data_IF_989816576898
#
_entry.id   IF_989816576898
#
_cell.length_a   1.000
_cell.length_b   1.000
_cell.length_c   1.000
_cell.angle_alpha   90.00
_cell.angle_beta   90.00
_cell.angle_gamma   90.00
#
_symmetry.space_group_name_H-M   'P 1'
#
loop_
_entity.id
_entity.type
_entity.pdbx_description
1 polymer ?
#
# COMPACT_ATOMS: atom_id res chain seq x y z
N UNK A 1 71.13 45.31 -0.44
CA UNK A 1 70.12 44.54 -1.25
C UNK A 1 70.51 43.08 -1.53
N UNK A 2 69.37 42.54 -0.99
CA UNK A 2 69.02 40.99 -0.84
C UNK A 2 68.14 40.48 -0.91
N UNK A 3 67.67 39.42 -1.79
CA UNK A 3 65.61 39.09 -1.49
C UNK A 3 65.46 37.86 -1.19
N UNK A 4 65.00 37.43 -0.41
CA UNK A 4 64.68 36.52 0.26
C UNK A 4 62.99 36.57 0.89
N UNK A 5 62.32 35.27 0.04
CA UNK A 5 61.21 34.65 0.45
C UNK A 5 61.32 33.68 1.13
N UNK A 6 60.28 33.63 2.38
CA UNK A 6 59.59 32.26 2.68
C UNK A 6 58.49 32.43 3.89
N UNK A 7 57.44 32.18 4.06
CA UNK A 7 56.39 31.05 4.32
C UNK A 7 56.29 31.17 5.95
N UNK A 8 55.42 31.57 6.38
CA UNK A 8 55.23 31.36 7.76
C UNK A 8 54.33 30.01 8.42
N UNK A 9 55.38 29.03 9.13
CA UNK A 9 55.08 28.00 9.62
C UNK A 9 54.30 28.38 10.91
N UNK A 10 52.96 28.27 11.75
CA UNK A 10 52.97 28.40 12.97
C UNK A 10 51.91 27.09 13.66
N UNK A 11 52.74 26.85 14.17
CA UNK A 11 53.12 25.60 14.94
C UNK A 11 51.45 25.75 16.09
N UNK A 12 50.67 24.93 16.73
CA UNK A 12 49.63 24.54 17.60
C UNK A 12 50.20 23.76 18.65
N UNK A 13 50.32 23.88 19.70
CA UNK A 13 50.96 23.19 20.63
C UNK A 13 49.79 22.59 21.73
N UNK A 14 49.50 21.42 21.98
CA UNK A 14 48.87 20.73 23.15
C UNK A 14 48.75 21.08 24.30
N UNK A 15 47.37 20.99 24.85
CA UNK A 15 47.18 21.40 26.01
C UNK A 15 45.82 19.44 26.76
N UNK A 16 46.54 18.90 26.94
CA UNK A 16 45.79 18.11 27.61
C UNK A 16 45.39 18.50 29.06
N UNK A 17 44.34 18.29 29.68
CA UNK A 17 43.58 18.05 31.08
C UNK A 17 42.65 17.00 31.08
N UNK A 18 42.58 16.12 31.58
CA UNK A 18 41.62 14.97 31.94
C UNK A 18 40.99 15.04 33.46
N UNK A 19 39.75 14.01 33.33
CA UNK A 19 38.84 13.74 33.80
C UNK A 19 37.77 14.33 34.63
N UNK A 20 36.63 14.14 34.62
CA UNK A 20 35.79 12.62 34.79
C UNK A 20 34.55 11.82 34.24
N UNK A 21 34.69 10.95 34.27
CA UNK A 21 33.90 9.53 33.76
C UNK A 21 32.32 9.84 34.80
N UNK A 22 31.13 10.01 34.72
CA UNK A 22 30.13 9.43 35.01
C UNK A 22 28.76 10.39 35.28
N UNK A 23 27.86 9.97 34.73
CA UNK A 23 26.19 9.80 34.99
C UNK A 23 25.43 10.54 34.16
N UNK A 24 24.42 9.21 33.66
CA UNK A 24 23.64 9.27 32.95
C UNK A 24 22.46 10.38 32.55
N UNK A 25 22.26 10.72 31.45
CA UNK A 25 21.25 11.68 30.35
C UNK A 25 20.33 10.59 30.31
N UNK A 26 18.76 10.20 31.22
CA UNK A 26 18.10 9.26 30.86
C UNK A 26 17.42 10.44 29.73
N UNK A 27 17.60 10.37 28.32
CA UNK A 27 16.79 10.71 27.45
C UNK A 27 14.89 9.98 27.59
N UNK A 28 14.24 11.16 28.06
CA UNK A 28 12.79 10.51 28.02
C UNK A 28 12.16 10.21 26.69
N UNK A 29 11.50 8.97 26.60
CA UNK A 29 10.99 8.34 25.60
C UNK A 29 9.71 9.51 25.28
N UNK A 30 9.78 10.38 23.98
CA UNK A 30 8.67 10.39 23.49
C UNK A 30 7.61 9.54 23.33
N UNK A 31 6.54 9.91 23.40
CA UNK A 31 5.25 8.94 23.49
C UNK A 31 5.36 8.05 22.53
N UNK A 32 4.78 7.11 22.27
CA UNK A 32 4.97 5.80 21.45
C UNK A 32 3.97 5.83 20.06
N UNK A 33 4.33 6.26 19.04
CA UNK A 33 4.18 6.17 18.19
C UNK A 33 3.15 5.15 17.72
N UNK A 34 1.89 4.91 17.58
CA UNK A 34 1.25 3.68 17.42
C UNK A 34 1.18 3.88 15.95
N UNK A 35 0.48 1.81 15.95
CA UNK A 35 1.52 1.09 14.72
C UNK A 35 1.53 1.21 13.36
N UNK A 36 2.60 1.58 13.10
CA UNK A 36 2.14 1.21 11.41
C UNK A 36 1.40 -0.28 11.23
N UNK A 37 0.37 -0.06 10.99
CA UNK A 37 -0.71 -1.29 10.11
C UNK A 37 -0.35 -2.43 9.87
N UNK A 38 1.07 -2.28 9.21
CA UNK A 38 1.64 -4.01 7.98
C UNK A 38 2.11 -4.85 9.81
N UNK A 39 2.65 -4.07 10.56
CA UNK A 39 3.69 -5.02 12.23
C UNK A 39 2.11 -5.60 12.50
N UNK A 40 0.94 -4.80 12.78
CA UNK A 40 -0.08 -5.33 13.37
C UNK A 40 -0.41 -6.64 12.98
N UNK A 41 -0.53 -6.90 11.63
CA UNK A 41 -0.83 -7.82 10.76
C UNK A 41 -0.07 -9.18 10.98
N UNK A 42 1.39 -8.89 10.91
CA UNK A 42 2.56 -9.87 10.54
C UNK A 42 2.07 -10.26 12.41
N UNK A 43 1.77 -9.95 13.43
CA UNK A 43 1.66 -10.60 14.80
C UNK A 43 0.34 -11.07 15.09
N UNK A 44 -0.72 -10.47 14.13
CA UNK A 44 -2.20 -11.19 13.81
C UNK A 44 -2.28 -12.59 13.60
N UNK A 45 -1.57 -12.24 12.13
CA UNK A 45 -1.56 -13.56 11.28
C UNK A 45 -1.03 -14.57 11.65
N UNK A 46 0.40 -14.59 12.57
CA UNK A 46 0.71 -15.56 12.98
C UNK A 46 0.02 -16.17 14.31
N UNK A 47 -0.72 -15.52 15.53
CA UNK A 47 -0.90 -15.46 16.62
C UNK A 47 -2.36 -15.92 16.63
N UNK A 48 -3.52 -15.55 15.64
CA UNK A 48 -5.31 -16.11 15.35
C UNK A 48 -4.95 -17.82 15.28
N UNK A 49 -6.42 -18.15 15.91
CA UNK A 49 -5.80 -19.28 15.78
C UNK A 49 -6.99 -19.74 14.27
N UNK A 50 -7.05 -20.62 13.76
CA UNK A 50 -7.53 -21.49 12.56
C UNK A 50 -8.77 -20.98 12.20
N UNK A 51 -9.44 -20.99 13.48
CA UNK A 51 -10.86 -20.47 13.81
C UNK A 51 -11.23 -18.89 13.66
N UNK A 52 -10.11 -18.37 14.07
CA UNK A 52 -10.47 -17.00 13.81
C UNK A 52 -10.03 -16.35 12.46
N UNK A 53 -9.17 -16.76 12.03
CA UNK A 53 -8.96 -16.66 10.49
C UNK A 53 -9.78 -16.92 9.44
N UNK A 54 -10.57 -18.25 9.68
CA UNK A 54 -11.94 -18.79 9.21
C UNK A 54 -12.78 -18.09 9.25
N UNK A 55 -13.16 -17.30 10.77
CA UNK A 55 -14.44 -16.50 10.80
C UNK A 55 -13.94 -15.46 10.30
N UNK A 56 -12.73 -14.34 10.33
CA UNK A 56 -12.48 -13.39 9.90
C UNK A 56 -12.71 -13.11 8.15
N UNK A 57 -12.39 -14.55 7.64
CA UNK A 57 -12.27 -14.33 6.36
C UNK A 57 -14.22 -14.87 5.85
N UNK A 58 -14.78 -15.18 6.81
CA UNK A 58 -16.12 -16.06 6.88
C UNK A 58 -16.77 -14.58 6.58
N UNK A 59 -17.00 -13.74 8.30
CA UNK A 59 -17.20 -12.26 8.51
C UNK A 59 -16.77 -11.61 6.88
N UNK A 60 -15.74 -10.91 6.71
CA UNK A 60 -14.85 -10.40 5.35
C UNK A 60 -16.19 -10.67 4.16
N UNK A 61 -16.33 -12.00 4.03
CA UNK A 61 -17.12 -12.42 2.83
C UNK A 61 -18.63 -12.14 3.11
N UNK A 62 -19.28 -12.10 4.41
CA UNK A 62 -20.75 -12.11 4.76
C UNK A 62 -20.89 -10.41 4.25
N UNK A 63 -20.19 -10.02 5.08
CA UNK A 63 -20.20 -8.19 4.92
C UNK A 63 -19.81 -7.73 3.58
N UNK A 64 -19.24 -8.11 2.37
CA UNK A 64 -18.98 -8.14 1.02
C UNK A 64 -20.98 -8.37 0.51
N UNK A 65 -20.80 -9.28 1.16
CA UNK A 65 -22.42 -10.00 0.63
C UNK A 65 -23.75 -9.30 1.13
N UNK A 66 -23.49 -8.71 1.99
CA UNK A 66 -25.00 -8.29 2.80
C UNK A 66 -24.54 -6.41 2.35
N UNK A 67 -23.60 -5.84 1.86
CA UNK A 67 -23.41 -4.51 1.13
C UNK A 67 -23.80 -4.81 -0.42
N UNK A 68 -23.66 -6.16 -0.84
CA UNK A 68 -24.54 -6.67 -2.14
C UNK A 68 -25.72 -6.42 -1.83
N UNK A 69 -26.72 -7.05 -0.87
CA UNK A 69 -27.93 -7.04 -0.98
C UNK A 69 -28.49 -6.49 0.01
N UNK A 70 -28.18 -4.75 0.66
CA UNK A 70 -29.40 -4.23 1.30
C UNK A 70 -29.49 -2.92 0.33
N UNK A 71 -31.09 -3.29 0.18
CA UNK A 71 -31.48 -2.20 -0.32
C UNK A 71 -32.13 -1.05 0.92
N UNK A 72 -31.84 -0.50 1.55
CA UNK A 72 -31.87 0.13 2.30
C UNK A 72 -32.14 1.88 1.52
N UNK A 73 -32.76 2.15 1.09
CA UNK A 73 -33.56 3.86 0.79
C UNK A 73 -32.21 4.84 0.49
N UNK A 74 -32.37 4.58 -1.30
CA UNK A 74 -31.78 5.72 -1.86
C UNK A 74 -30.23 5.55 -1.93
N UNK A 75 -30.33 5.14 -3.06
CA UNK A 75 -28.19 5.44 -3.80
C UNK A 75 -27.27 5.73 -3.11
N UNK A 76 -27.06 4.65 -1.74
CA UNK A 76 -25.89 3.91 -1.76
C UNK A 76 -24.98 2.82 -2.20
N UNK A 77 -25.61 2.43 -3.18
CA UNK A 77 -24.83 1.14 -3.89
C UNK A 77 -23.78 0.40 -3.24
N UNK A 78 -23.90 0.00 -1.77
CA UNK A 78 -23.43 -0.70 -1.06
C UNK A 78 -22.20 0.31 -0.65
N UNK A 79 -21.66 1.33 -1.11
CA UNK A 79 -20.54 2.49 -0.57
C UNK A 79 -20.37 2.48 1.36
N UNK A 80 -21.84 2.36 1.95
CA UNK A 80 -21.57 2.06 3.26
C UNK A 80 -20.82 3.63 3.84
N UNK A 81 -21.01 3.57 5.44
CA UNK A 81 -19.89 5.11 6.06
C UNK A 81 -18.76 3.83 6.84
N UNK A 82 -17.53 5.07 6.39
CA UNK A 82 -16.17 3.67 6.82
C UNK A 82 -16.00 4.72 8.06
N UNK A 83 -15.73 4.44 9.22
CA UNK A 83 -15.16 5.39 10.40
C UNK A 83 -13.81 6.15 9.72
N UNK A 84 -13.74 7.48 9.89
CA UNK A 84 -12.85 8.35 9.30
C UNK A 84 -11.56 8.45 10.56
N UNK A 85 -10.76 7.77 10.77
CA UNK A 85 -9.52 7.93 11.85
C UNK A 85 -8.74 9.24 11.51
N UNK A 86 -8.33 9.66 12.75
CA UNK A 86 -7.66 10.89 12.92
C UNK A 86 -6.44 10.70 12.09
N UNK A 87 -5.81 9.62 11.95
CA UNK A 87 -4.58 9.85 10.92
C UNK A 87 -4.77 9.88 9.50
N UNK A 88 -5.57 9.30 8.89
CA UNK A 88 -6.31 9.47 7.88
C UNK A 88 -6.70 11.26 7.20
N UNK A 89 -7.73 11.61 8.66
CA UNK A 89 -7.83 13.41 8.33
C UNK A 89 -6.71 14.29 8.34
N UNK A 90 -5.69 13.19 9.19
CA UNK A 90 -4.15 14.30 9.06
C UNK A 90 -3.30 13.40 7.91
N UNK A 91 -3.61 13.27 6.52
CA UNK A 91 -2.90 12.64 5.48
C UNK A 91 -2.82 14.41 4.97
N UNK A 92 -1.32 14.66 4.28
CA UNK A 92 -0.75 15.73 3.81
C UNK A 92 -1.08 15.52 2.50
N UNK A 93 -2.03 16.41 1.75
CA UNK A 93 -2.39 16.24 -0.01
C UNK A 93 -1.00 16.65 -1.02
N UNK A 94 0.06 17.00 -0.31
CA UNK A 94 1.83 16.99 -1.19
C UNK A 94 1.93 15.56 -1.22
N UNK A 95 1.80 14.48 -0.52
CA UNK A 95 2.17 13.69 -0.01
C UNK A 95 0.89 12.35 -0.67
N UNK A 96 0.18 13.00 -1.41
CA UNK A 96 -0.77 12.08 -2.21
C UNK A 96 -0.45 10.62 -2.75
N UNK A 97 0.83 9.96 -3.12
CA UNK A 97 1.26 8.82 -3.66
C UNK A 97 1.80 7.84 -2.55
N UNK A 98 1.84 8.56 -1.37
CA UNK A 98 1.54 7.28 0.02
C UNK A 98 0.02 7.12 0.26
N UNK A 99 -0.88 8.05 -0.23
CA UNK A 99 -2.45 8.17 0.62
C UNK A 99 -2.98 6.59 -0.25
N UNK A 100 -3.63 5.91 0.91
CA UNK A 100 -4.70 4.73 0.42
C UNK A 100 -5.93 6.02 -0.48
N UNK A 101 -6.02 5.68 -1.83
CA UNK A 101 -7.33 6.29 -1.75
C UNK A 101 -8.74 5.63 -2.29
N UNK A 102 -8.45 4.16 -1.37
CA UNK A 102 -9.81 3.62 -1.03
C UNK A 102 -10.00 4.43 -0.08
N UNK A 103 -9.01 3.96 1.07
CA UNK A 103 -9.79 4.72 2.39
C UNK A 103 -9.74 6.01 2.62
N UNK A 104 -9.77 6.82 1.45
CA UNK A 104 -9.62 8.50 1.93
C UNK A 104 -10.80 8.37 1.13
N UNK A 105 -11.55 7.39 0.13
CA UNK A 105 -13.04 7.66 -0.38
C UNK A 105 -13.90 6.84 0.27
N UNK A 106 -13.73 6.09 1.34
CA UNK A 106 -14.33 5.58 2.51
C UNK A 106 -14.87 3.93 1.71
N UNK A 107 -13.86 3.08 0.83
CA UNK A 107 -13.97 2.34 -0.13
C UNK A 107 -12.90 0.97 0.02
N UNK A 108 -12.81 1.22 1.51
CA UNK A 108 -11.49 0.08 2.10
C UNK A 108 -11.76 -1.39 1.88
N UNK A 109 -13.49 -1.41 2.24
CA UNK A 109 -13.76 -2.69 2.04
C UNK A 109 -13.97 -3.55 0.63
N UNK A 110 -14.41 -2.20 -0.26
CA UNK A 110 -14.64 -2.56 -1.80
C UNK A 110 -13.25 -2.38 -2.80
N UNK A 111 -12.00 -1.41 -2.64
CA UNK A 111 -11.02 -1.86 -3.20
C UNK A 111 -11.03 -1.72 -4.80
N UNK A 112 -10.57 -2.62 -5.38
CA UNK A 112 -10.37 -2.66 -6.88
C UNK A 112 -11.84 -3.52 -7.32
N UNK A 113 -12.99 -3.78 -6.34
CA UNK A 113 -14.12 -5.21 -6.26
C UNK A 113 -15.13 -3.23 -6.70
N UNK A 114 -14.66 -2.34 -6.34
CA UNK A 114 -15.50 -1.13 -6.77
C UNK A 114 -15.95 -0.75 -7.38
N UNK A 115 -17.35 -0.49 -7.86
CA UNK A 115 -17.72 0.24 -9.23
C UNK A 115 -17.69 1.31 -9.47
N UNK A 116 -17.60 1.76 -10.97
CA UNK A 116 -17.43 3.10 -11.13
C UNK A 116 -18.63 4.31 -10.54
N UNK A 117 -19.98 3.50 -10.47
CA UNK A 117 -20.69 3.81 -9.75
C UNK A 117 -20.61 4.02 -8.27
N UNK A 118 -20.21 3.14 -7.80
CA UNK A 118 -20.03 3.41 -6.18
C UNK A 118 -18.87 4.25 -5.85
N UNK A 119 -17.63 4.41 -6.53
CA UNK A 119 -16.74 5.52 -6.42
C UNK A 119 -17.18 7.16 -6.38
N UNK A 120 -18.11 6.85 -7.69
CA UNK A 120 -19.01 8.52 -7.80
C UNK A 120 -19.94 8.69 -6.55
N UNK A 121 -20.34 7.59 -5.93
CA UNK A 121 -21.55 7.99 -5.30
C UNK A 121 -20.50 7.92 -3.40
N UNK A 122 -19.55 7.76 -3.62
CA UNK A 122 -18.41 7.61 -2.44
C UNK A 122 -17.73 9.40 -2.29
N UNK A 123 -17.34 9.62 -3.39
CA UNK A 123 -16.88 10.92 -4.16
C UNK A 123 -17.85 11.96 -3.74
N UNK A 124 -19.26 12.05 -3.91
CA UNK A 124 -19.98 12.80 -3.64
C UNK A 124 -20.36 12.57 -1.97
N UNK A 125 -20.70 11.84 -1.48
CA UNK A 125 -20.90 11.50 0.15
C UNK A 125 -19.58 12.59 0.83
N UNK A 126 -18.36 12.05 0.48
CA UNK A 126 -17.44 13.00 1.35
C UNK A 126 -17.02 14.27 0.84
N UNK A 127 -17.26 14.75 -0.13
CA UNK A 127 -17.40 16.08 -0.78
C UNK A 127 -18.44 16.95 0.14
N UNK A 128 -19.60 16.35 0.21
CA UNK A 128 -20.70 17.06 1.20
C UNK A 128 -20.25 16.67 2.55
N UNK A 129 -19.87 15.73 2.87
CA UNK A 129 -19.22 15.68 4.94
C UNK A 129 -18.01 17.16 4.86
N UNK A 130 -16.92 16.89 3.79
CA UNK A 130 -15.54 17.65 4.41
C UNK A 130 -15.43 18.84 2.95
N UNK A 131 -16.86 19.04 3.10
CA UNK A 131 -17.10 20.75 1.84
C UNK A 131 -16.23 21.82 2.36
N UNK A 132 -15.18 22.80 2.16
CA UNK A 132 -14.69 23.90 3.10
C UNK A 132 -15.66 25.17 3.45
N UNK A 133 -16.43 25.05 2.37
CA UNK A 133 -17.35 26.01 2.66
C UNK A 133 -18.94 25.75 4.18
N UNK A 134 -18.70 24.81 3.82
CA UNK A 134 -19.91 24.32 4.94
C UNK A 134 -19.31 24.13 6.34
N UNK A 135 -18.14 24.20 6.57
CA UNK A 135 -17.37 24.19 7.44
C UNK A 135 -16.69 25.72 7.97
N UNK A 136 -16.64 26.76 6.93
CA UNK A 136 -16.22 27.89 7.30
C UNK A 136 -17.12 28.86 7.98
N UNK A 137 -19.07 28.49 7.92
CA UNK A 137 -19.62 28.97 8.82
C UNK A 137 -19.69 28.56 10.61
N UNK A 138 -19.20 27.10 10.77
CA UNK A 138 -18.84 26.96 11.81
C UNK A 138 -17.30 27.37 12.49
N UNK A 139 -17.30 28.72 12.86
CA UNK A 139 -16.03 29.40 13.56
C UNK A 139 -15.61 28.31 14.90
N UNK A 140 -15.16 27.87 15.09
CA UNK A 140 -13.86 27.65 15.99
C UNK A 140 -12.17 26.72 15.29
N UNK A 141 -12.51 26.41 14.48
CA UNK A 141 -11.42 25.86 13.95
C UNK A 141 -11.09 25.89 12.82
N UNK A 142 -10.38 26.66 11.54
CA UNK A 142 -9.51 26.35 10.82
C UNK A 142 -8.58 25.64 10.59
N UNK A 143 -8.37 24.16 10.69
CA UNK A 143 -8.15 23.20 10.51
C UNK A 143 -7.45 23.47 9.72
N UNK A 144 -5.92 23.21 9.45
CA UNK A 144 -5.10 23.52 7.61
C UNK A 144 -5.49 21.91 7.30
N UNK A 145 -5.52 21.01 7.74
CA UNK A 145 -5.78 19.67 8.05
C UNK A 145 -7.28 19.21 7.39
N UNK A 146 -8.21 20.07 6.99
CA UNK A 146 -9.75 19.89 6.88
C UNK A 146 -9.37 20.17 5.24
N UNK A 147 -8.86 21.56 4.74
CA UNK A 147 -8.45 21.92 3.54
C UNK A 147 -7.90 20.99 2.76
N UNK A 148 -6.68 20.50 3.26
CA UNK A 148 -5.38 19.37 3.07
C UNK A 148 -6.29 18.00 3.01
N UNK A 149 -7.47 17.51 3.99
CA UNK A 149 -8.42 16.75 3.46
C UNK A 149 -8.67 16.59 2.17
N UNK A 150 -9.74 17.68 2.28
CA UNK A 150 -10.17 17.70 0.72
C UNK A 150 -9.88 17.42 -0.41
N UNK A 151 -8.50 18.31 -0.38
CA UNK A 151 -8.03 17.93 -1.35
C UNK A 151 -6.86 16.41 -2.08
N UNK A 152 -6.66 15.77 -0.62
CA UNK A 152 -6.75 14.06 -0.62
C UNK A 152 -8.23 13.63 -1.45
N UNK A 153 -8.99 14.20 -0.63
CA UNK A 153 -10.30 13.53 -1.82
C UNK A 153 -10.28 13.69 -3.12
N UNK A 154 -10.11 14.87 -3.20
CA UNK A 154 -10.33 15.23 -4.75
C UNK A 154 -8.95 14.14 -5.55
N UNK A 155 -7.87 14.07 -5.17
CA UNK A 155 -6.96 13.64 -5.56
C UNK A 155 -7.29 12.19 -5.42
N UNK A 156 -7.58 11.16 -5.00
CA UNK A 156 -8.12 9.89 -4.58
C UNK A 156 -9.30 9.91 -5.70
N UNK A 157 -10.32 10.98 -6.01
CA UNK A 157 -11.08 10.44 -7.14
C UNK A 157 -10.77 10.63 -8.37
N UNK A 158 -9.62 11.34 -8.34
CA UNK A 158 -8.77 11.66 -10.31
C UNK A 158 -8.15 10.06 -10.31
N UNK A 159 -7.39 9.30 -9.47
CA UNK A 159 -6.89 8.53 -9.51
C UNK A 159 -8.04 7.05 -9.66
N UNK A 160 -9.11 7.07 -8.88
CA UNK A 160 -9.52 6.13 -8.86
C UNK A 160 -11.25 5.98 -9.76
N UNK A 161 -11.17 7.21 -10.45
CA UNK A 161 -12.24 7.51 -12.30
C UNK A 161 -11.83 7.24 -13.22
N UNK A 162 -10.39 7.06 -13.00
CA UNK A 162 -9.74 6.98 -14.25
C UNK A 162 -9.17 5.37 -14.39
N UNK A 163 -9.73 4.60 -15.65
CA UNK A 163 -9.46 3.35 -15.57
C UNK A 163 -7.91 2.86 -15.29
N UNK A 164 -7.13 3.42 -15.83
CA UNK A 164 -5.65 3.43 -16.14
C UNK A 164 -4.79 3.97 -14.79
N UNK A 165 -5.40 5.21 -14.25
CA UNK A 165 -4.69 5.45 -13.28
C UNK A 165 -5.23 4.27 -12.41
N UNK A 166 -6.47 3.99 -11.99
CA UNK A 166 -6.70 3.05 -10.77
C UNK A 166 -6.00 1.79 -11.43
N UNK A 167 -5.75 1.38 -12.50
CA UNK A 167 -4.98 0.09 -13.01
C UNK A 167 -3.50 0.36 -12.12
N UNK A 168 -2.99 1.66 -12.38
CA UNK A 168 -1.27 2.16 -11.91
C UNK A 168 -1.46 2.03 -10.89
N UNK A 169 -2.50 2.44 -9.69
CA UNK A 169 -2.42 2.23 -8.27
C UNK A 169 -2.99 1.11 -7.39
N UNK A 170 -3.85 0.61 -8.23
CA UNK A 170 -4.49 -1.50 -7.64
C UNK A 170 -2.93 -1.88 -7.69
N UNK A 171 -1.76 -1.73 -8.66
CA UNK A 171 -0.60 -2.32 -8.90
C UNK A 171 -0.29 -2.06 -7.32
N UNK A 172 -0.08 -1.00 -7.07
CA UNK A 172 1.00 -0.82 -6.08
C UNK A 172 0.28 -0.74 -4.71
N UNK A 173 -1.00 -1.01 -4.33
CA UNK A 173 -2.02 -0.71 -3.36
C UNK A 173 -1.51 -1.07 -2.35
N UNK A 174 -1.62 -0.12 -1.35
CA UNK A 174 -0.23 -0.47 -0.10
C UNK A 174 -0.89 -0.97 1.05
N UNK A 175 -2.56 -1.97 0.83
CA UNK A 175 -3.09 -2.85 1.98
C UNK A 175 -2.47 -4.09 1.16
N UNK A 176 -2.79 -4.01 -0.16
CA UNK A 176 -1.92 -5.55 -0.65
C UNK A 176 -0.53 -5.54 -0.55
N UNK A 177 0.40 -4.38 -0.63
CA UNK A 177 1.60 -4.75 -0.33
C UNK A 177 2.08 -5.44 0.70
N UNK A 178 1.32 -5.11 1.69
CA UNK A 178 1.13 -5.22 2.90
C UNK A 178 0.87 -7.13 3.28
N UNK A 179 0.05 -7.42 2.63
CA UNK A 179 -0.43 -8.98 2.48
C UNK A 179 1.02 -9.94 1.82
N UNK A 180 1.63 -9.36 0.85
CA UNK A 180 2.02 -9.66 -0.33
C UNK A 180 3.48 -9.56 0.71
N UNK A 181 3.90 -9.17 1.82
CA UNK A 181 4.79 -8.86 2.21
C UNK A 181 4.66 -10.50 3.52
N UNK A 182 3.39 -10.10 3.75
CA UNK A 182 2.91 -11.43 4.61
C UNK A 182 2.53 -12.76 4.06
N UNK A 183 2.99 -12.77 2.89
CA UNK A 183 2.59 -14.44 2.33
C UNK A 183 3.44 -15.50 2.62
N UNK A 184 2.60 -16.52 3.08
CA UNK A 184 3.27 -17.89 3.72
C UNK A 184 4.56 -18.00 2.54
N UNK A 185 6.03 -18.82 3.60
CA UNK A 185 6.94 -18.69 2.90
C UNK A 185 7.25 -20.62 3.29
N UNK A 186 8.44 -20.97 2.03
CA UNK A 186 8.22 -22.79 2.40
C UNK A 186 9.31 -22.67 3.89
N UNK A 187 9.94 -21.47 4.54
CA UNK A 187 10.34 -21.88 6.01
C UNK A 187 9.05 -22.07 6.93
N UNK A 188 7.97 -21.56 7.13
CA UNK A 188 6.90 -21.23 7.58
C UNK A 188 6.72 -22.84 8.16
N UNK A 189 6.49 -23.59 6.48
CA UNK A 189 5.83 -25.37 6.53
C UNK A 189 7.24 -26.03 7.23
N UNK A 190 8.33 -25.41 7.19
CA UNK A 190 9.24 -26.64 7.71
C UNK A 190 9.36 -26.68 8.95
N UNK A 191 8.31 -26.13 9.41
CA UNK A 191 8.44 -26.32 11.75
C UNK A 191 7.28 -26.93 12.16
N UNK A 192 5.97 -27.18 10.74
CA UNK A 192 5.16 -28.57 11.02
C UNK A 192 5.60 -29.43 10.62
N UNK A 193 5.98 -30.55 11.47
CA UNK A 193 5.72 -31.54 11.35
C UNK A 193 4.81 -32.75 10.55
N UNK A 194 3.53 -32.06 11.11
CA UNK A 194 2.32 -32.98 10.16
C UNK A 194 1.49 -31.37 9.65
N UNK A 195 2.15 -30.81 8.68
CA UNK A 195 1.86 -30.09 6.78
C UNK A 195 0.30 -30.67 6.99
N UNK A 196 -0.98 -30.45 7.75
CA UNK A 196 -2.28 -30.87 7.48
C UNK A 196 -2.51 -30.48 5.91
N UNK A 197 -2.55 -31.06 4.69
CA UNK A 197 -3.20 -30.58 3.42
C UNK A 197 -4.07 -29.42 3.22
N UNK A 198 -4.73 -29.67 4.60
CA UNK A 198 -6.31 -28.57 4.08
C UNK A 198 -5.18 -27.01 4.40
N UNK A 199 -4.46 -26.90 5.14
CA UNK A 199 -3.67 -25.94 5.34
C UNK A 199 -3.46 -25.41 5.03
N UNK A 200 -2.19 -26.22 3.62
CA UNK A 200 -1.80 -25.41 2.10
C UNK A 200 -2.70 -24.80 1.69
N UNK A 201 -3.90 -25.51 1.43
CA UNK A 201 -5.11 -24.72 0.60
C UNK A 201 -5.74 -23.52 1.41
N UNK A 202 -5.53 -23.75 2.56
CA UNK A 202 -6.26 -22.66 3.34
C UNK A 202 -5.08 -21.55 2.81
N UNK A 203 -3.76 -21.76 2.85
CA UNK A 203 -3.20 -20.47 2.97
C UNK A 203 -2.59 -19.73 2.05
N UNK A 204 -2.64 -20.88 0.82
CA UNK A 204 -2.39 -20.13 -0.30
C UNK A 204 -3.48 -19.77 -1.64
N UNK A 205 -4.29 -20.40 -1.19
CA UNK A 205 -5.43 -20.50 -2.00
C UNK A 205 -6.20 -18.78 -1.93
N UNK A 206 -6.20 -17.82 -0.46
CA UNK A 206 -5.87 -16.92 -0.74
C UNK A 206 -4.85 -15.72 -1.72
N UNK A 207 -4.05 -15.93 -1.89
CA UNK A 207 -2.86 -15.86 -2.26
C UNK A 207 -2.94 -15.74 -3.60
N UNK A 208 -3.68 -17.34 -4.56
CA UNK A 208 -3.45 -17.32 -5.91
C UNK A 208 -4.38 -16.49 -6.47
N UNK A 209 -5.83 -16.46 -5.43
CA UNK A 209 -6.68 -15.66 -5.96
C UNK A 209 -6.70 -14.01 -6.02
N UNK A 210 -5.35 -14.14 -5.24
CA UNK A 210 -5.59 -12.24 -5.12
C UNK A 210 -4.54 -11.80 -6.16
N UNK A 211 -3.45 -12.81 -6.78
CA UNK A 211 -2.25 -12.29 -7.92
C UNK A 211 -3.08 -12.60 -9.05
N UNK A 212 -4.30 -13.51 -9.58
CA UNK A 212 -4.90 -13.87 -10.13
C UNK A 212 -5.92 -12.99 -10.75
N UNK A 213 -5.66 -11.77 -10.46
CA UNK A 213 -6.46 -10.34 -10.71
C UNK A 213 -5.60 -9.94 -11.72
N UNK A 214 -4.05 -9.83 -11.03
CA UNK A 214 -3.35 -9.34 -12.22
C UNK A 214 -3.15 -10.09 -13.37
N UNK A 215 -3.77 -11.23 -13.98
CA UNK A 215 -3.19 -12.15 -15.33
C UNK A 215 -3.81 -11.20 -16.51
N UNK A 216 -3.15 -11.63 -17.54
CA UNK A 216 -3.60 -10.91 -18.75
C UNK A 216 -4.59 -12.49 -19.31
N UNK A 217 -4.27 -13.17 -18.91
CA UNK A 217 -4.77 -14.61 -19.60
C UNK A 217 -5.92 -14.85 -18.30
N UNK A 218 -7.40 -15.19 -19.01
CA UNK A 218 -8.15 -15.60 -18.82
C UNK A 218 -8.88 -17.05 -19.29
N UNK A 219 -9.11 -18.59 -18.43
CA UNK A 219 -9.89 -18.31 -17.15
C UNK A 219 -8.10 -18.40 -16.93
N UNK A 220 -8.21 -18.43 -15.31
CA UNK A 220 -7.14 -18.31 -14.45
C UNK A 220 -7.40 -19.82 -13.37
N UNK A 221 -6.58 -21.03 -13.66
CA UNK A 221 -6.68 -22.32 -12.89
C UNK A 221 -6.61 -21.45 -11.27
N UNK A 222 -7.14 -21.52 -10.05
CA UNK A 222 -7.43 -22.05 -9.01
C UNK A 222 -6.73 -22.87 -8.81
N UNK A 223 -5.99 -23.09 -7.26
CA UNK A 223 -5.09 -23.81 -6.57
C UNK A 223 -5.75 -25.17 -6.49
N UNK A 224 -7.11 -25.25 -6.47
CA UNK A 224 -7.80 -26.74 -6.41
C UNK A 224 -7.97 -27.16 -5.33
N UNK A 225 -8.25 -28.38 -5.02
CA UNK A 225 -8.93 -29.41 -3.52
C UNK A 225 -7.15 -30.28 -3.42
N UNK A 226 -7.36 -31.05 -2.82
CA UNK A 226 -6.47 -32.25 -2.32
C UNK A 226 -6.61 -33.18 -3.22
N UNK A 227 -7.90 -33.43 -3.62
CA UNK A 227 -8.50 -34.98 -4.15
C UNK A 227 -7.83 -34.56 -5.78
N UNK A 228 -7.94 -33.62 -6.30
CA UNK A 228 -7.41 -33.37 -7.89
C UNK A 228 -6.40 -33.78 -8.35
N UNK A 229 -6.71 -34.29 -9.40
CA UNK A 229 -5.82 -35.04 -10.60
C UNK A 229 -4.58 -34.30 -10.74
N UNK A 230 -3.16 -35.18 -11.21
CA UNK A 230 -2.10 -34.77 -11.22
C UNK A 230 -2.46 -33.98 -12.48
N UNK A 231 -2.80 -33.75 -13.49
CA UNK A 231 -3.18 -33.62 -14.97
C UNK A 231 -3.43 -31.79 -14.23
N UNK A 232 -4.77 -31.92 -13.26
CA UNK A 232 -5.57 -30.50 -13.20
C UNK A 232 -4.10 -29.87 -11.88
N UNK A 233 -3.40 -30.67 -11.27
CA UNK A 233 -2.27 -29.46 -10.75
C UNK A 233 -1.24 -29.37 -11.78
N UNK A 234 -0.98 -30.34 -12.29
CA UNK A 234 0.18 -29.71 -13.78
C UNK A 234 -0.33 -28.38 -14.88
N UNK A 235 -1.40 -28.49 -15.10
CA UNK A 235 -1.92 -27.08 -15.34
C UNK A 235 -2.02 -26.16 -14.88
N UNK A 236 -2.46 -26.46 -13.55
CA UNK A 236 -2.16 -25.38 -13.10
C UNK A 236 -0.65 -24.50 -12.58
N UNK A 237 0.46 -25.13 -12.00
CA UNK A 237 1.66 -25.00 -12.16
C UNK A 237 2.26 -24.03 -13.90
N UNK A 238 1.98 -24.85 -14.69
CA UNK A 238 2.30 -24.29 -16.00
C UNK A 238 1.57 -23.25 -16.21
N UNK A 239 0.49 -22.88 -15.84
CA UNK A 239 -0.19 -21.24 -15.74
C UNK A 239 0.63 -20.45 -15.06
N UNK A 240 1.33 -20.51 -13.96
CA UNK A 240 1.49 -19.58 -12.90
C UNK A 240 3.50 -19.43 -13.32
N UNK A 241 3.68 -20.43 -13.94
CA UNK A 241 4.97 -20.31 -14.23
C UNK A 241 4.78 -19.67 -15.72
N UNK A 242 4.50 -19.29 -16.40
CA UNK A 242 4.06 -19.00 -17.61
C UNK A 242 3.38 -17.49 -17.92
N UNK A 243 2.86 -16.97 -15.98
CA UNK A 243 2.01 -15.89 -15.25
C UNK A 243 2.46 -14.63 -15.80
N UNK A 244 1.42 -14.38 -17.34
CA UNK A 244 1.77 -12.97 -17.68
C UNK A 244 1.00 -11.86 -17.14
N UNK A 245 1.50 -10.80 -16.10
CA UNK A 245 0.99 -9.68 -15.50
C UNK A 245 0.96 -8.96 -16.26
N UNK A 246 -0.71 -8.54 -15.95
CA UNK A 246 -0.72 -6.70 -16.52
C UNK A 246 -0.40 -5.28 -15.11
N UNK A 247 -0.01 -5.76 -14.30
CA UNK A 247 0.74 -5.05 -13.28
C UNK A 247 2.16 -4.14 -13.92
N UNK A 248 1.54 -2.67 -13.64
CA UNK A 248 2.36 -1.93 -13.99
C UNK A 248 2.93 -1.14 -12.79
N UNK A 249 3.74 -0.25 -12.85
CA UNK A 249 4.55 0.31 -11.94
C UNK A 249 4.92 1.89 -12.19
N UNK A 250 3.45 2.44 -12.90
CA UNK A 250 3.83 4.33 -13.37
C UNK A 250 3.42 5.03 -12.33
N UNK A 251 2.80 4.67 -11.14
CA UNK A 251 1.92 5.25 -10.11
C UNK A 251 3.30 5.97 -9.35
N UNK A 252 4.48 4.67 -9.17
CA UNK A 252 5.65 4.83 -9.03
C UNK A 252 7.01 5.88 -9.36
N UNK A 253 6.73 6.77 -10.60
CA UNK A 253 7.26 7.57 -11.46
C UNK A 253 7.31 8.61 -10.95
N UNK A 254 8.98 8.81 -10.69
CA UNK A 254 9.08 10.72 -10.74
C UNK A 254 8.41 11.43 -11.64
N UNK A 255 7.34 12.83 -10.87
CA UNK A 255 7.10 13.61 -11.83
C UNK A 255 7.80 14.13 -12.56
N UNK A 256 7.84 13.99 -13.95
CA UNK A 256 8.48 15.11 -14.53
C UNK A 256 8.16 16.38 -14.38
N UNK A 257 9.01 17.29 -13.75
CA UNK A 257 8.85 18.81 -13.43
C UNK A 257 8.48 19.68 -14.47
N UNK A 258 7.10 19.65 -14.86
CA UNK A 258 6.42 20.26 -16.10
C UNK A 258 7.10 21.69 -16.10
N UNK A 259 7.26 22.45 -15.19
CA UNK A 259 7.38 23.92 -15.26
C UNK A 259 8.83 24.14 -15.78
N UNK A 260 9.82 22.98 -15.81
CA UNK A 260 11.68 23.22 -16.47
C UNK A 260 11.08 22.67 -18.05
N UNK A 261 11.31 23.94 -19.07
CA UNK A 261 11.54 24.00 -20.07
C UNK A 261 12.66 22.86 -20.79
N UNK A 262 13.04 22.29 -19.80
CA UNK A 262 14.26 21.60 -20.15
C UNK A 262 13.90 20.54 -20.90
N UNK A 263 13.93 20.24 -22.63
CA UNK A 263 13.66 18.60 -22.64
C UNK A 263 14.93 18.04 -22.55
N UNK A 264 15.75 17.94 -22.10
CA UNK A 264 16.67 17.16 -22.01
C UNK A 264 16.47 16.55 -19.96
N UNK A 265 16.32 17.06 -19.10
CA UNK A 265 15.76 16.67 -17.84
C UNK A 265 14.32 16.18 -17.87
N UNK A 266 13.74 16.54 -18.97
CA UNK A 266 12.38 15.59 -19.08
C UNK A 266 12.79 14.31 -19.87
N UNK A 267 13.49 14.46 -20.75
CA UNK A 267 14.08 12.93 -21.34
C UNK A 267 14.85 11.99 -20.38
N UNK A 268 15.89 12.39 -19.63
CA UNK A 268 16.56 12.05 -18.33
C UNK A 268 15.14 11.50 -17.38
N UNK A 269 14.06 12.31 -16.50
CA UNK A 269 13.18 11.75 -15.77
C UNK A 269 12.68 10.17 -16.09
N UNK A 270 12.23 10.42 -17.54
CA UNK A 270 11.40 9.58 -18.37
C UNK A 270 12.60 8.57 -18.52
N UNK A 271 13.66 8.30 -18.79
CA UNK A 271 14.34 7.45 -18.92
C UNK A 271 15.03 6.66 -17.61
N UNK A 272 14.73 7.21 -16.76
CA UNK A 272 15.23 6.71 -15.37
C UNK A 272 13.37 6.46 -14.84
N UNK A 273 12.54 6.87 -14.80
CA UNK A 273 11.11 6.37 -15.27
C UNK A 273 10.90 4.94 -15.55
N UNK A 274 11.63 4.44 -16.47
CA UNK A 274 11.44 3.44 -17.69
C UNK A 274 12.41 2.61 -17.02
N UNK A 275 13.65 3.00 -16.73
CA UNK A 275 14.44 1.30 -16.19
C UNK A 275 13.76 1.41 -14.71
N UNK A 276 13.16 2.27 -14.01
CA UNK A 276 12.70 2.03 -12.47
C UNK A 276 11.69 1.23 -12.60
N UNK A 277 10.69 0.86 -13.53
CA UNK A 277 9.54 0.25 -14.15
C UNK A 277 9.91 -0.75 -14.27
N UNK A 278 11.03 -1.12 -14.74
CA UNK A 278 11.77 -2.22 -15.81
C UNK A 278 11.59 -2.81 -14.28
N UNK A 279 12.84 -2.52 -13.51
CA UNK A 279 13.67 -2.66 -12.02
C UNK A 279 12.25 -3.69 -11.73
N UNK A 280 11.22 -2.72 -10.84
CA UNK A 280 9.98 -3.45 -10.60
C UNK A 280 9.28 -4.52 -10.50
N UNK A 281 9.36 -4.44 -12.31
CA UNK A 281 8.56 -5.43 -12.82
C UNK A 281 9.19 -6.37 -12.48
N UNK A 282 10.89 -6.75 -12.83
CA UNK A 282 11.39 -7.80 -12.77
C UNK A 282 11.10 -8.55 -11.30
N UNK A 283 11.23 -7.46 -10.36
CA UNK A 283 11.10 -7.60 -9.04
C UNK A 283 9.87 -8.64 -8.71
N UNK A 284 8.31 -8.12 -9.08
CA UNK A 284 7.35 -8.39 -9.25
C UNK A 284 7.34 -9.95 -9.75
N UNK A 285 8.45 -10.34 -11.14
CA UNK A 285 8.01 -11.73 -11.29
C UNK A 285 9.05 -12.69 -10.86
N UNK A 286 10.08 -12.08 -9.83
CA UNK A 286 10.81 -12.99 -9.12
C UNK A 286 10.29 -13.17 -7.88
N UNK A 287 9.37 -12.33 -7.34
CA UNK A 287 8.45 -12.46 -6.13
C UNK A 287 7.48 -13.73 -6.31
N UNK A 288 6.84 -13.45 -7.43
CA UNK A 288 6.01 -14.08 -7.99
C UNK A 288 6.13 -15.83 -8.35
N UNK A 289 7.52 -16.36 -8.58
CA UNK A 289 8.09 -17.55 -8.80
C UNK A 289 8.81 -17.87 -7.58
N UNK A 290 8.83 -17.22 -6.71
CA UNK A 290 9.06 -17.58 -5.24
C UNK A 290 7.89 -17.85 -3.99
N UNK A 291 7.03 -17.83 -4.85
CA UNK A 291 5.78 -18.70 -3.71
C UNK A 291 5.20 -19.67 -4.70
#
# INVERSE_FOLDING_TARGET
>A
MAVGNAHSNLHYVHLKEDVPISAGIKTEKGPPCLPKNGKFMRRQVHNLSYEEIDRQAEEERKRLAAANGDDNGEDDLGVGEEEESEELLAQDAKEWKKQDHYAVLGLSHLRYKATPAQIKVAHRKKVLKHHPDKKAGVSVSHSTNDDAFFKCIQKANEVLTNPERRRQFDSVDPYYASLEEDAPTPADFKKDKDIEPKKFFALFGPVFEREARFSKKEPVPMLGAYEDGKDQVEGFYDFWYNFDSWRSFEYMDKEVNEGSDNRDDKRYTEKKNKTERARRKKEDIARLRGL
#
